data_IF_083549491974
#
_entry.id   IF_083549491974
#
_cell.length_a   1.000
_cell.length_b   1.000
_cell.length_c   1.000
_cell.angle_alpha   90.00
_cell.angle_beta   90.00
_cell.angle_gamma   90.00
#
_symmetry.space_group_name_H-M   'P 1'
#
loop_
_entity.id
_entity.type
_entity.pdbx_description
1 polymer ?
#
# COMPACT_ATOMS: atom_id res chain seq x y z
N UNK A 1 -28.19 -5.33 9.32
CA UNK A 1 -27.35 -4.15 8.44
C UNK A 1 -26.12 -4.23 8.52
N UNK A 2 -25.26 -4.50 8.46
CA UNK A 2 -23.86 -4.12 8.91
C UNK A 2 -23.00 -2.78 8.20
N UNK A 3 -22.70 -1.75 9.52
CA UNK A 3 -22.07 -0.83 9.44
C UNK A 3 -20.72 -0.40 8.85
N UNK A 4 -20.30 0.05 7.94
CA UNK A 4 -18.24 -0.41 8.10
C UNK A 4 -18.18 1.22 7.74
N UNK A 5 -17.23 1.91 8.73
CA UNK A 5 -16.91 2.91 8.91
C UNK A 5 -16.15 3.50 7.33
N UNK A 6 -16.33 4.28 7.20
CA UNK A 6 -15.12 5.13 6.01
C UNK A 6 -14.05 4.96 6.87
N UNK A 7 -12.92 4.40 5.62
CA UNK A 7 -11.89 4.12 5.68
C UNK A 7 -10.89 5.56 5.80
N UNK A 8 -9.40 5.78 5.59
CA UNK A 8 -8.42 7.28 6.33
C UNK A 8 -8.80 7.45 4.81
N UNK A 9 -8.65 6.61 3.46
CA UNK A 9 -8.87 6.87 1.94
C UNK A 9 -9.93 8.13 1.89
N UNK A 10 -11.18 7.26 2.33
CA UNK A 10 -12.19 7.91 2.39
C UNK A 10 -12.57 9.30 3.16
N UNK A 11 -12.02 9.45 4.23
CA UNK A 11 -12.02 10.60 5.25
C UNK A 11 -11.13 11.96 4.63
N UNK A 12 -9.84 11.35 3.89
CA UNK A 12 -8.90 11.84 3.72
C UNK A 12 -9.41 12.88 2.29
N UNK A 13 -10.61 12.19 1.17
CA UNK A 13 -11.18 12.49 0.37
C UNK A 13 -12.10 13.90 0.61
N UNK A 14 -12.55 13.53 1.73
CA UNK A 14 -13.15 15.07 2.62
C UNK A 14 -13.35 16.01 2.84
N UNK A 15 -11.59 16.00 3.40
CA UNK A 15 -11.08 16.52 4.40
C UNK A 15 -10.11 17.42 3.12
N UNK A 16 -9.34 17.10 2.71
CA UNK A 16 -8.90 17.15 1.64
C UNK A 16 -8.09 16.85 0.41
N UNK A 17 -8.92 17.10 -0.87
CA UNK A 17 -8.98 16.48 -2.04
C UNK A 17 -7.50 16.42 -2.69
N UNK A 18 -6.83 17.54 -2.74
CA UNK A 18 -5.74 18.02 -3.35
C UNK A 18 -4.54 17.09 -2.34
N UNK A 19 -4.84 16.23 -1.21
CA UNK A 19 -3.54 15.67 -0.33
C UNK A 19 -3.92 14.26 -1.06
N UNK A 20 -5.78 13.42 -1.19
CA UNK A 20 -6.00 12.42 -1.25
C UNK A 20 -4.83 11.92 -3.05
N UNK A 21 -5.31 13.00 -3.68
CA UNK A 21 -4.78 13.18 -5.19
C UNK A 21 -3.27 12.63 -5.54
N UNK A 22 -2.45 13.14 -4.49
CA UNK A 22 -1.05 12.95 -4.09
C UNK A 22 -0.87 11.74 -3.60
N UNK A 23 -1.45 11.31 -2.46
CA UNK A 23 -1.48 9.79 -1.90
C UNK A 23 -1.57 8.77 -2.33
N UNK A 24 -2.89 8.80 -3.89
CA UNK A 24 -3.14 8.04 -4.83
C UNK A 24 -2.42 7.87 -5.47
N UNK A 25 -1.22 8.76 -5.78
CA UNK A 25 -0.52 8.32 -6.80
C UNK A 25 1.12 7.41 -6.01
N UNK A 26 0.86 7.97 -4.63
CA UNK A 26 1.89 7.14 -3.99
C UNK A 26 1.30 5.71 -3.71
N UNK A 27 0.16 5.54 -3.42
CA UNK A 27 -0.02 4.22 -2.88
C UNK A 27 -0.09 3.23 -4.34
N UNK A 28 -0.52 4.13 -5.58
CA UNK A 28 -0.81 3.26 -6.74
C UNK A 28 0.59 2.97 -7.23
N UNK A 29 1.89 3.77 -7.49
CA UNK A 29 3.76 3.19 -7.04
C UNK A 29 3.86 2.15 -6.03
N UNK A 30 3.56 2.30 -4.92
CA UNK A 30 3.90 1.31 -3.93
C UNK A 30 2.85 -0.02 -4.40
N UNK A 31 1.65 -0.07 -5.08
CA UNK A 31 0.98 -1.44 -5.18
C UNK A 31 1.74 -1.68 -6.65
N UNK A 32 1.92 -1.17 -7.45
CA UNK A 32 2.93 -1.73 -8.66
C UNK A 32 4.25 -1.97 -8.00
N UNK A 33 5.40 -1.81 -6.73
CA UNK A 33 6.26 -1.99 -6.39
C UNK A 33 6.31 -3.78 -5.80
N UNK A 34 5.28 -3.55 -5.25
CA UNK A 34 4.57 -4.63 -4.71
C UNK A 34 5.61 -6.03 -4.60
N UNK A 35 5.27 -6.15 -5.83
CA UNK A 35 5.95 -7.21 -6.46
C UNK A 35 7.63 -7.68 -6.43
N UNK A 36 7.85 -6.41 -6.76
CA UNK A 36 9.31 -6.59 -6.60
C UNK A 36 10.12 -6.50 -5.51
N UNK A 37 9.22 -5.83 -4.56
CA UNK A 37 9.35 -6.31 -2.90
C UNK A 37 9.32 -7.52 -2.65
N UNK A 38 8.28 -8.51 -2.90
CA UNK A 38 8.25 -9.63 -2.46
C UNK A 38 9.15 -10.94 -3.26
N UNK A 39 9.63 -10.24 -4.14
CA UNK A 39 10.65 -11.15 -5.04
C UNK A 39 11.84 -11.42 -4.18
N UNK A 40 12.20 -9.65 -3.51
CA UNK A 40 13.30 -9.88 -2.70
C UNK A 40 13.10 -10.63 -1.58
N UNK A 41 12.29 -9.93 -0.73
CA UNK A 41 11.68 -10.65 0.40
C UNK A 41 11.87 -12.50 0.60
N UNK A 42 11.51 -12.98 -0.75
CA UNK A 42 11.75 -14.42 -0.59
C UNK A 42 12.83 -14.87 -1.17
N UNK A 43 13.41 -14.08 -2.00
CA UNK A 43 14.89 -14.36 -1.98
C UNK A 43 16.33 -14.36 -0.73
N UNK A 44 15.68 -13.44 -0.52
CA UNK A 44 16.35 -13.40 0.96
C UNK A 44 16.06 -14.29 1.99
N UNK A 45 15.00 -14.69 2.27
CA UNK A 45 14.37 -15.57 3.17
C UNK A 45 15.13 -16.72 2.69
N UNK A 46 15.27 -17.53 1.17
CA UNK A 46 15.99 -18.67 0.88
C UNK A 46 17.07 -18.50 1.31
N UNK A 47 17.92 -17.02 1.23
CA UNK A 47 19.55 -16.99 1.37
C UNK A 47 19.51 -17.31 3.10
N UNK A 48 18.93 -16.91 3.70
CA UNK A 48 19.43 -16.84 5.00
C UNK A 48 18.86 -18.07 5.96
N UNK A 49 18.05 -18.80 5.38
CA UNK A 49 17.21 -19.89 6.22
C UNK A 49 18.04 -21.11 5.59
N UNK A 50 18.96 -21.03 4.54
CA UNK A 50 19.68 -22.02 3.82
C UNK A 50 21.46 -21.79 4.00
N UNK A 51 21.83 -19.99 4.30
CA UNK A 51 23.26 -20.44 5.28
C UNK A 51 23.72 -20.70 6.22
#
# INVERSE_FOLDING_TARGET
MNWIPPDVTDRLAQINPGLEQEVRQILNLNKAERHIRGGMATREKYLHQHG
#
